data_IF_259453499739
#
_entry.id   IF_259453499739
#
_cell.length_a   1.000
_cell.length_b   1.000
_cell.length_c   1.000
_cell.angle_alpha   90.00
_cell.angle_beta   90.00
_cell.angle_gamma   90.00
#
_symmetry.space_group_name_H-M   'P 1'
#
loop_
_entity.id
_entity.type
_entity.pdbx_description
1 polymer ?
#
# COMPACT_ATOMS: atom_id res chain seq x y z
N UNK A 1 -19.10 -14.85 -20.62
CA UNK A 1 -17.60 -14.31 -20.38
C UNK A 1 -17.75 -12.89 -19.76
N UNK A 2 -18.93 -11.95 -20.10
CA UNK A 2 -18.35 -10.61 -19.38
C UNK A 2 -18.76 -10.71 -17.65
N UNK A 3 -19.32 -11.59 -17.00
CA UNK A 3 -19.03 -11.19 -15.99
C UNK A 3 -17.70 -11.99 -15.28
N UNK A 4 -17.41 -12.88 -15.61
CA UNK A 4 -15.74 -13.33 -15.40
C UNK A 4 -14.85 -12.51 -15.40
N UNK A 5 -14.85 -11.66 -16.66
CA UNK A 5 -13.55 -10.95 -16.68
C UNK A 5 -13.77 -9.45 -15.72
N UNK A 6 -15.03 -9.15 -15.48
CA UNK A 6 -15.13 -7.88 -14.66
C UNK A 6 -14.63 -8.34 -13.09
N UNK A 7 -15.30 -9.64 -12.80
CA UNK A 7 -14.57 -10.43 -11.15
C UNK A 7 -13.29 -10.36 -11.45
N UNK A 8 -12.41 -10.90 -12.49
CA UNK A 8 -11.14 -11.29 -12.49
C UNK A 8 -10.53 -10.10 -12.21
N UNK A 9 -10.82 -8.57 -12.74
CA UNK A 9 -10.58 -7.16 -12.51
C UNK A 9 -10.56 -7.12 -11.28
N UNK A 10 -11.87 -7.11 -10.86
CA UNK A 10 -12.21 -6.85 -9.40
C UNK A 10 -11.02 -7.75 -8.57
N UNK A 11 -11.04 -8.87 -8.63
CA UNK A 11 -10.32 -9.83 -7.84
C UNK A 11 -8.69 -9.37 -7.74
N UNK A 12 -8.11 -8.94 -9.09
CA UNK A 12 -6.67 -8.10 -9.12
C UNK A 12 -6.63 -7.03 -8.86
N UNK A 13 -7.43 -6.49 -8.40
CA UNK A 13 -7.20 -4.72 -8.13
C UNK A 13 -7.29 -4.84 -6.55
N UNK A 14 -7.84 -5.76 -5.63
CA UNK A 14 -7.99 -6.12 -4.61
C UNK A 14 -6.46 -6.54 -4.07
N UNK A 15 -5.93 -7.88 -5.04
CA UNK A 15 -4.86 -8.16 -4.88
C UNK A 15 -3.61 -7.31 -4.79
N UNK A 16 -3.87 -6.20 -5.71
CA UNK A 16 -2.76 -5.33 -5.75
C UNK A 16 -2.54 -4.32 -4.83
N UNK A 17 -3.94 -4.32 -4.08
CA UNK A 17 -3.98 -3.02 -3.03
C UNK A 17 -3.39 -3.99 -1.50
N UNK A 18 -3.95 -5.65 -1.47
CA UNK A 18 -3.77 -6.27 -0.64
C UNK A 18 -2.23 -6.36 -0.36
N UNK A 19 -1.36 -6.48 -1.31
CA UNK A 19 0.47 -6.09 -1.76
C UNK A 19 0.80 -5.68 -1.16
N UNK A 20 -0.16 -4.03 -1.38
CA UNK A 20 1.00 -2.83 -1.33
C UNK A 20 0.65 -2.29 0.17
N UNK A 21 -0.42 -2.82 0.80
CA UNK A 21 -1.20 -2.00 1.79
C UNK A 21 -1.21 -2.77 2.99
N UNK A 22 -0.22 -3.44 3.75
CA UNK A 22 -0.46 -4.21 4.72
C UNK A 22 -1.65 -4.20 5.73
N UNK A 23 -2.30 -2.79 6.20
CA UNK A 23 -3.15 -2.42 6.80
C UNK A 23 -4.89 -3.91 5.81
N UNK A 24 -4.64 -4.06 4.99
CA UNK A 24 -5.62 -4.86 3.83
C UNK A 24 -5.57 -6.09 3.78
N UNK A 25 -4.10 -6.78 4.65
CA UNK A 25 -4.11 -7.89 4.42
C UNK A 25 -4.94 -8.83 5.65
N UNK A 26 -4.88 -7.81 6.68
CA UNK A 26 -5.36 -8.85 8.12
C UNK A 26 -6.96 -7.98 8.19
N UNK A 27 -7.62 -8.96 9.29
CA UNK A 27 -8.84 -8.19 9.57
C UNK A 27 -8.92 -7.13 10.00
N UNK A 28 -9.66 -6.16 10.00
CA UNK A 28 -9.51 -4.86 11.03
C UNK A 28 -10.08 -5.02 12.24
N UNK A 29 -10.23 -4.03 13.18
CA UNK A 29 -10.97 -4.01 14.30
C UNK A 29 -11.63 -2.64 14.12
N UNK A 30 -11.66 -1.90 12.98
CA UNK A 30 -12.41 -1.16 12.71
C UNK A 30 -13.64 -0.86 12.19
N UNK A 31 -14.40 0.27 12.70
CA UNK A 31 -16.32 0.22 12.11
C UNK A 31 -16.37 0.36 10.62
N UNK A 32 -17.16 -0.18 10.14
CA UNK A 32 -17.19 -0.24 8.68
C UNK A 32 -17.80 1.06 7.92
N UNK A 33 -17.58 2.00 8.72
CA UNK A 33 -17.29 3.31 8.29
C UNK A 33 -15.52 3.69 7.96
N UNK A 34 -15.09 3.07 8.81
CA UNK A 34 -13.79 3.72 9.02
C UNK A 34 -12.69 2.48 8.17
N UNK A 35 -13.61 1.20 8.11
CA UNK A 35 -13.15 0.03 7.04
C UNK A 35 -13.19 0.82 5.68
N UNK A 36 -14.38 1.48 5.47
CA UNK A 36 -15.01 1.98 3.77
C UNK A 36 -13.99 2.88 3.69
N UNK A 37 -13.40 4.16 4.56
CA UNK A 37 -12.61 5.11 4.42
C UNK A 37 -11.33 4.80 4.05
N UNK A 38 -10.83 3.72 4.91
CA UNK A 38 -9.40 3.12 4.46
C UNK A 38 -9.19 2.57 3.06
N UNK A 39 -10.38 1.76 2.13
CA UNK A 39 -10.04 1.42 1.39
C UNK A 39 -9.93 2.86 0.18
N UNK A 40 -11.08 3.58 0.57
CA UNK A 40 -10.93 4.76 -0.36
C UNK A 40 -9.72 5.42 -0.10
N UNK A 41 -9.02 5.72 0.72
CA UNK A 41 -7.80 6.35 1.14
C UNK A 41 -6.81 5.67 0.20
N UNK A 42 -6.62 4.02 0.29
CA UNK A 42 -5.86 3.52 -0.55
C UNK A 42 -6.15 3.65 -1.60
N UNK A 43 -7.14 3.53 -2.38
CA UNK A 43 -7.64 3.75 -3.84
C UNK A 43 -6.97 5.14 -4.07
N UNK A 44 -7.18 6.23 -3.63
CA UNK A 44 -6.60 7.62 -3.32
C UNK A 44 -5.06 7.91 -3.85
N UNK A 45 -4.92 6.87 -2.91
CA UNK A 45 -3.48 6.99 -2.46
C UNK A 45 -2.63 5.95 -4.24
N UNK A 46 -3.18 4.88 -4.42
CA UNK A 46 -2.63 3.93 -5.95
C UNK A 46 -2.77 5.19 -6.74
N UNK A 47 -3.89 6.05 -7.19
CA UNK A 47 -4.17 6.62 -8.16
C UNK A 47 -3.54 7.79 -8.32
N UNK A 48 -2.98 8.46 -7.07
CA UNK A 48 -1.86 9.54 -7.44
C UNK A 48 -1.20 9.33 -7.47
N UNK A 49 -0.71 7.72 -6.83
CA UNK A 49 0.78 7.86 -7.09
C UNK A 49 1.25 7.11 -8.82
N UNK A 50 0.17 6.55 -9.44
CA UNK A 50 0.18 6.40 -11.06
C UNK A 50 -0.14 7.45 -11.40
N UNK A 51 -0.49 8.84 -11.14
CA UNK A 51 -0.46 10.10 -11.88
C UNK A 51 0.81 11.16 -11.77
N UNK A 52 1.81 10.72 -10.24
CA UNK A 52 3.06 11.04 -10.42
C UNK A 52 4.18 10.03 -10.97
N UNK A 53 4.19 9.14 -11.03
CA UNK A 53 5.23 8.29 -11.19
C UNK A 53 4.53 7.42 -12.36
N UNK A 54 5.43 7.49 -13.52
CA UNK A 54 5.52 7.19 -14.41
C UNK A 54 5.60 5.61 -14.93
N UNK A 55 6.32 5.17 -13.67
CA UNK A 55 6.63 3.65 -13.29
C UNK A 55 6.62 3.68 -11.90
N UNK A 56 5.66 3.10 -11.47
CA UNK A 56 5.65 2.50 -10.10
C UNK A 56 6.58 0.88 -9.77
N UNK A 57 7.60 0.67 -9.44
CA UNK A 57 8.41 0.02 -9.47
C UNK A 57 7.46 -1.27 -8.09
N UNK A 58 7.15 -0.75 -7.31
CA UNK A 58 6.54 -1.79 -6.16
C UNK A 58 5.07 -2.13 -7.00
N UNK A 59 4.65 -1.43 -7.77
CA UNK A 59 3.34 -1.78 -8.55
C UNK A 59 3.78 -3.19 -9.49
N UNK A 60 4.84 -2.81 -10.48
CA UNK A 60 5.57 -3.93 -11.32
C UNK A 60 5.80 -4.62 -10.72
N UNK A 61 6.37 -4.94 -9.62
CA UNK A 61 7.15 -6.26 -8.57
C UNK A 61 5.61 -6.96 -8.17
N UNK A 62 4.36 -6.23 -7.93
CA UNK A 62 3.48 -7.21 -7.03
C UNK A 62 2.76 -7.65 -8.48
N UNK A 63 2.83 -6.94 -9.78
CA UNK A 63 2.29 -6.93 -10.90
C UNK A 63 2.64 -8.67 -11.34
N UNK A 64 4.01 -8.66 -11.44
CA UNK A 64 4.61 -9.41 -12.14
C UNK A 64 4.41 -11.04 -10.71
N UNK A 65 4.99 -11.05 -9.58
CA UNK A 65 4.25 -12.01 -8.63
C UNK A 65 2.78 -12.88 -8.57
N UNK A 66 1.85 -11.88 -9.30
CA UNK A 66 0.32 -12.24 -9.34
C UNK A 66 0.44 -13.24 -10.74
N UNK A 67 1.58 -12.98 -11.45
CA UNK A 67 1.21 -13.41 -12.88
C UNK A 67 2.18 -14.96 -12.87
N UNK A 68 3.18 -14.97 -11.97
CA UNK A 68 3.12 -16.06 -11.27
C UNK A 68 3.03 -17.16 -10.84
N UNK A 69 1.82 -16.31 -10.31
CA UNK A 69 0.84 -17.50 -9.66
C UNK A 69 1.41 -17.72 -8.18
N UNK A 70 2.12 -17.24 -7.85
CA UNK A 70 2.72 -17.25 -6.56
C UNK A 70 1.48 -17.25 -5.11
N UNK A 71 1.18 -18.56 -4.72
CA UNK A 71 0.45 -18.59 -3.14
C UNK A 71 0.78 -17.55 -2.58
N UNK A 72 -0.09 -16.29 -2.27
CA UNK A 72 -0.31 -15.30 -1.22
C UNK A 72 0.15 -16.02 0.34
N UNK A 73 0.91 -16.42 0.62
CA UNK A 73 1.34 -16.53 1.87
C UNK A 73 1.74 -15.63 2.42
N UNK A 74 1.06 -13.96 2.28
CA UNK A 74 1.07 -12.83 3.01
C UNK A 74 0.06 -12.62 3.68
N UNK A 75 -1.16 -13.26 3.99
CA UNK A 75 -2.22 -12.90 4.95
C UNK A 75 -2.05 -13.07 6.31
N UNK A 76 -0.85 -13.58 6.56
CA UNK A 76 -0.31 -13.28 8.16
C UNK A 76 1.02 -12.46 8.20
N UNK A 77 0.89 -11.29 9.19
CA UNK A 77 2.17 -10.41 9.55
C UNK A 77 2.80 -11.31 10.63
N UNK A 78 3.58 -12.21 9.96
CA UNK A 78 4.16 -13.04 11.62
C UNK A 78 4.78 -12.00 12.25
N UNK A 79 5.55 -11.10 12.05
CA UNK A 79 6.35 -9.75 12.58
C UNK A 79 6.09 -8.79 11.62
N UNK A 80 5.88 -7.30 12.31
CA UNK A 80 6.20 -6.09 12.05
C UNK A 80 8.04 -5.69 12.06
N UNK A 81 8.41 -5.91 11.46
CA UNK A 81 10.17 -5.25 11.54
C UNK A 81 9.97 -4.35 10.52
N UNK A 82 10.28 -3.18 11.83
CA UNK A 82 10.83 -1.94 10.66
C UNK A 82 11.66 -2.33 10.25
N UNK A 83 11.43 -1.71 8.77
CA UNK A 83 12.42 -1.34 7.97
C UNK A 83 13.48 -0.42 8.63
N UNK A 84 14.88 -0.61 8.44
CA UNK A 84 16.11 0.30 9.19
C UNK A 84 15.99 1.58 8.19
N UNK A 85 15.65 1.02 6.96
CA UNK A 85 16.20 2.42 5.71
C UNK A 85 14.67 3.31 5.57
N UNK A 86 13.61 2.87 6.23
CA UNK A 86 12.28 3.58 5.91
C UNK A 86 12.12 4.20 7.60
N UNK A 87 12.85 3.61 8.72
CA UNK A 87 12.96 4.77 9.98
C UNK A 87 13.89 5.62 10.02
N UNK A 88 14.85 5.46 9.11
CA UNK A 88 16.12 6.31 8.92
C UNK A 88 15.95 7.29 7.96
N UNK A 89 15.12 7.11 7.27
CA UNK A 89 14.18 8.41 6.52
C UNK A 89 13.18 9.12 6.80
N UNK A 90 12.57 8.31 7.88
CA UNK A 90 10.99 8.80 8.69
C UNK A 90 12.21 10.47 9.32
N UNK A 91 13.00 9.30 10.08
CA UNK A 91 14.11 10.58 10.88
C UNK A 91 14.57 11.63 10.31
N UNK A 92 15.03 11.64 9.02
CA UNK A 92 15.64 12.15 8.55
C UNK A 92 15.07 13.32 8.15
N UNK A 93 13.67 13.27 8.04
CA UNK A 93 12.62 14.17 7.78
C UNK A 93 12.07 14.83 8.84
N UNK A 94 11.97 14.31 10.24
CA UNK A 94 11.72 14.97 11.04
C UNK A 94 12.64 15.88 11.57
N UNK A 95 13.99 15.32 11.24
CA UNK A 95 15.01 16.33 11.21
C UNK A 95 15.07 17.18 10.57
N UNK A 96 14.97 17.63 9.69
CA UNK A 96 14.63 18.59 8.20
C UNK A 96 13.67 19.38 8.98
N UNK A 97 12.40 18.82 8.99
CA UNK A 97 10.90 19.69 9.29
C UNK A 97 11.50 20.62 10.99
N UNK A 98 11.90 19.89 11.87
CA UNK A 98 12.50 20.51 13.30
C UNK A 98 13.23 21.76 13.18
N UNK A 99 14.31 21.27 11.99
CA UNK A 99 15.60 22.36 12.01
C UNK A 99 15.13 23.88 11.15
N UNK A 100 14.18 23.15 10.56
CA UNK A 100 13.43 24.50 9.87
C UNK A 100 12.33 25.47 10.63
N UNK A 101 11.61 24.74 11.35
CA UNK A 101 11.05 25.56 12.26
C UNK A 101 11.92 26.32 13.39
N UNK A 102 13.20 25.62 13.99
CA UNK A 102 14.30 26.36 14.87
C UNK A 102 15.36 27.50 14.08
N UNK A 103 14.80 27.34 12.35
CA UNK A 103 15.74 28.42 12.10
C UNK A 103 14.56 29.68 11.39
N UNK A 104 13.73 29.51 11.75
CA UNK A 104 12.23 30.51 11.56
C UNK A 104 11.98 31.09 12.92
N UNK A 105 12.55 31.02 13.98
CA UNK A 105 12.64 31.89 15.17
C UNK A 105 13.57 32.36 15.58
#
# INVERSE_FOLDING_TARGET
MKHASARNMIERTFGLLKARWAILRSPSFYDIDDQNRIIIACCLLRNFIRQEMIVDPTETMVNESMTLGEADNTDYIGSVETNSVWVAWREEIAKLMYNEWRGHS
#
